data_IF_760656776848
#
_entry.id   IF_760656776848
#
_cell.length_a   1.000
_cell.length_b   1.000
_cell.length_c   1.000
_cell.angle_alpha   90.00
_cell.angle_beta   90.00
_cell.angle_gamma   90.00
#
_symmetry.space_group_name_H-M   'P 1'
#
loop_
_entity.id
_entity.type
_entity.pdbx_description
1 polymer ?
#
# COMPACT_ATOMS: atom_id res chain seq x y z
N UNK A 1 -11.43 -39.28 5.65
CA UNK A 1 -10.09 -38.05 5.71
C UNK A 1 -10.26 -36.74 5.01
N UNK A 2 -10.58 -35.63 6.10
CA UNK A 2 -11.00 -34.59 5.46
C UNK A 2 -10.04 -33.55 4.80
N UNK A 3 -9.79 -33.77 3.91
CA UNK A 3 -8.86 -33.11 3.01
C UNK A 3 -8.66 -31.53 3.38
N UNK A 4 -7.86 -31.28 4.30
CA UNK A 4 -7.67 -30.02 4.63
C UNK A 4 -7.64 -28.87 3.45
N UNK A 5 -8.49 -28.54 3.45
CA UNK A 5 -8.20 -27.07 2.14
C UNK A 5 -7.28 -26.37 2.28
N UNK A 6 -6.17 -26.02 1.64
CA UNK A 6 -5.35 -25.46 1.87
C UNK A 6 -5.59 -23.60 1.93
N UNK A 7 -5.58 -22.62 3.00
CA UNK A 7 -5.73 -21.94 2.90
C UNK A 7 -4.44 -21.19 3.04
N UNK A 8 -4.64 -19.48 2.73
CA UNK A 8 -3.82 -18.37 2.39
C UNK A 8 -3.81 -17.35 1.33
N UNK A 9 -2.60 -17.00 1.37
CA UNK A 9 -2.87 -15.99 0.30
C UNK A 9 -2.17 -16.85 -1.24
N UNK A 10 -2.80 -16.31 -2.69
CA UNK A 10 -2.54 -16.67 -3.47
C UNK A 10 -1.26 -16.49 -4.32
N UNK A 11 -0.08 -17.24 -4.54
CA UNK A 11 1.49 -17.28 -4.70
C UNK A 11 0.96 -16.38 -5.87
N UNK A 12 2.19 -15.92 -7.04
CA UNK A 12 2.37 -15.37 -8.69
C UNK A 12 1.73 -16.16 -9.58
N UNK A 13 1.88 -17.82 -9.14
CA UNK A 13 2.00 -19.03 -10.24
C UNK A 13 0.13 -19.42 -10.00
N UNK A 14 -0.55 -18.86 -8.95
CA UNK A 14 -2.16 -19.29 -8.46
C UNK A 14 -2.53 -18.21 -9.42
N UNK A 15 -2.15 -16.77 -9.26
CA UNK A 15 -2.82 -15.38 -9.60
C UNK A 15 -2.75 -15.60 -11.53
N UNK A 16 -1.57 -15.92 -11.97
CA UNK A 16 -0.97 -16.30 -13.35
C UNK A 16 -2.45 -17.35 -13.65
N UNK A 17 -2.31 -18.84 -13.34
CA UNK A 17 -3.55 -19.22 -13.05
C UNK A 17 -5.26 -19.00 -13.41
N UNK A 18 -5.46 -17.93 -12.45
CA UNK A 18 -6.64 -17.36 -12.71
C UNK A 18 -6.73 -16.36 -13.67
N UNK A 19 -5.58 -15.84 -14.39
CA UNK A 19 -5.65 -15.22 -15.17
C UNK A 19 -5.96 -16.19 -16.62
N UNK A 20 -5.11 -17.08 -16.78
CA UNK A 20 -5.01 -18.03 -18.27
C UNK A 20 -6.05 -18.67 -18.10
N UNK A 21 -7.15 -19.11 -16.86
CA UNK A 21 -8.53 -19.15 -16.86
C UNK A 21 -9.87 -18.36 -16.97
N UNK A 22 -9.25 -17.20 -17.64
CA UNK A 22 -10.29 -16.31 -17.54
C UNK A 22 -10.47 -15.45 -15.82
N UNK A 23 -10.42 -16.07 -14.64
CA UNK A 23 -11.36 -15.14 -13.44
C UNK A 23 -10.58 -14.15 -13.51
N UNK A 24 -9.60 -13.60 -14.08
CA UNK A 24 -8.97 -12.21 -14.14
C UNK A 24 -8.80 -12.10 -15.85
N UNK A 25 -9.42 -11.24 -16.29
CA UNK A 25 -9.26 -10.56 -17.55
C UNK A 25 -9.24 -9.01 -18.00
N UNK A 26 -8.92 -8.94 -18.48
CA UNK A 26 -9.18 -7.23 -19.42
C UNK A 26 -9.07 -7.25 -21.08
N UNK A 27 -9.72 -6.36 -21.51
CA UNK A 27 -9.43 -6.17 -22.58
C UNK A 27 -8.16 -6.01 -23.27
N UNK A 28 -6.92 -5.28 -22.78
CA UNK A 28 -6.07 -5.16 -22.86
C UNK A 28 -4.99 -6.35 -22.18
N UNK A 29 -3.86 -7.00 -22.86
CA UNK A 29 -3.96 -8.42 -21.84
C UNK A 29 -3.04 -8.04 -20.87
N UNK A 30 -3.16 -8.86 -19.68
CA UNK A 30 -2.36 -8.33 -18.32
C UNK A 30 -1.05 -8.82 -18.45
N UNK A 31 -0.11 -7.84 -18.59
CA UNK A 31 1.30 -8.14 -18.70
C UNK A 31 1.86 -8.93 -17.19
N UNK A 32 3.31 -10.15 -18.08
CA UNK A 32 4.08 -10.52 -16.71
C UNK A 32 4.35 -9.92 -15.13
N UNK A 33 4.88 -8.42 -15.74
CA UNK A 33 5.20 -7.63 -14.61
C UNK A 33 4.33 -7.02 -14.09
N UNK A 34 2.90 -7.10 -14.05
CA UNK A 34 1.51 -6.49 -13.48
C UNK A 34 1.82 -7.57 -12.16
N UNK A 35 2.10 -9.15 -12.33
CA UNK A 35 2.35 -10.02 -11.19
C UNK A 35 3.32 -9.71 -9.99
N UNK A 36 2.56 -9.57 -9.21
CA UNK A 36 4.25 -9.48 -7.85
C UNK A 36 3.81 -11.46 -7.57
N UNK A 37 4.97 -11.01 -6.50
CA UNK A 37 5.01 -12.35 -5.75
C UNK A 37 3.56 -13.26 -4.80
N UNK A 38 2.19 -12.16 -4.65
CA UNK A 38 1.62 -11.67 -3.80
C UNK A 38 0.60 -11.15 -3.77
N UNK A 39 0.37 -10.24 -5.15
CA UNK A 39 -0.54 -9.56 -5.83
C UNK A 39 -0.11 -9.32 -7.15
N UNK A 40 -1.26 -8.19 -7.41
CA UNK A 40 -1.80 -7.90 -9.05
C UNK A 40 -1.36 -6.59 -9.13
N UNK A 41 -0.88 -6.16 -9.84
CA UNK A 41 -1.20 -4.21 -9.54
C UNK A 41 -2.84 -4.33 -11.07
N UNK A 42 -3.26 -2.98 -10.48
CA UNK A 42 -4.31 -2.86 -10.90
C UNK A 42 -3.88 -1.45 -11.90
N UNK A 43 -4.39 -1.71 -13.31
CA UNK A 43 -4.69 -0.67 -14.32
C UNK A 43 -5.33 -0.03 -14.38
N UNK A 44 -5.20 1.53 -14.52
CA UNK A 44 -6.54 2.81 -14.74
C UNK A 44 -6.85 2.47 -15.72
N UNK A 45 -8.04 2.94 -16.46
CA UNK A 45 -9.00 2.46 -17.65
C UNK A 45 -8.93 3.91 -18.41
N UNK A 46 -9.84 4.42 -19.03
CA UNK A 46 -9.76 5.33 -20.55
C UNK A 46 -10.61 6.00 -19.88
N UNK A 47 -11.20 6.38 -18.86
CA UNK A 47 -12.19 7.44 -18.56
C UNK A 47 -12.11 7.68 -16.77
N UNK A 48 -12.16 9.01 -16.77
CA UNK A 48 -12.35 9.15 -15.52
C UNK A 48 -13.25 10.10 -15.06
N UNK A 49 -14.69 9.81 -13.90
CA UNK A 49 -15.33 10.42 -13.32
C UNK A 49 -15.28 11.97 -12.11
N UNK A 50 -14.76 12.86 -12.31
CA UNK A 50 -14.58 13.44 -11.57
C UNK A 50 -16.18 13.42 -10.48
N UNK A 51 -16.18 13.27 -9.32
CA UNK A 51 -17.68 13.28 -8.11
C UNK A 51 -16.84 14.58 -7.46
N UNK A 52 -18.53 14.72 -6.95
CA UNK A 52 -18.50 16.22 -5.89
C UNK A 52 -18.15 15.23 -4.43
N UNK A 53 -17.98 14.18 -4.89
CA UNK A 53 -18.65 13.10 -3.26
C UNK A 53 -17.61 11.69 -3.13
N UNK A 54 -17.07 11.22 -2.40
CA UNK A 54 -17.16 9.44 -1.68
C UNK A 54 -18.21 9.12 -1.79
N UNK A 55 -18.65 7.96 -2.17
CA UNK A 55 -19.96 7.12 -1.89
C UNK A 55 -19.15 5.77 -1.71
N UNK A 56 -20.37 4.65 -1.46
CA UNK A 56 -20.17 3.37 -1.13
C UNK A 56 -21.85 2.81 -1.65
N UNK A 57 -21.09 1.74 -3.20
CA UNK A 57 -22.38 1.20 -3.93
C UNK A 57 -22.73 0.08 -3.45
N UNK A 58 -23.13 0.10 -1.91
CA UNK A 58 -24.52 -1.08 -1.17
C UNK A 58 -25.69 -0.94 -2.01
N UNK A 59 -26.50 -0.64 -2.24
CA UNK A 59 -27.38 -0.30 -3.09
C UNK A 59 -28.14 -0.35 -4.28
N UNK A 60 -27.05 -0.01 -5.19
CA UNK A 60 -27.13 -0.18 -6.53
C UNK A 60 -25.70 -0.72 -7.21
N UNK A 61 -25.61 -0.94 -8.64
CA UNK A 61 -24.41 -1.03 -9.00
C UNK A 61 -24.01 0.76 -9.92
N UNK A 62 -22.64 0.80 -9.87
CA UNK A 62 -21.94 1.86 -10.10
C UNK A 62 -22.38 2.20 -11.53
N UNK A 63 -22.36 1.63 -12.37
CA UNK A 63 -22.67 2.38 -13.53
C UNK A 63 -24.01 2.76 -13.44
N UNK A 64 -24.73 2.27 -12.96
CA UNK A 64 -26.22 2.75 -12.90
C UNK A 64 -26.30 4.68 -11.71
N UNK A 65 -25.40 5.03 -11.66
CA UNK A 65 -25.17 6.25 -10.98
C UNK A 65 -23.98 6.75 -12.00
N UNK A 66 -23.30 5.81 -12.80
CA UNK A 66 -22.36 7.17 -13.65
C UNK A 66 -23.57 7.75 -14.77
N UNK A 67 -24.37 7.63 -15.07
CA UNK A 67 -25.51 8.50 -15.87
C UNK A 67 -25.58 9.64 -15.86
N UNK A 68 -24.35 10.41 -16.25
CA UNK A 68 -24.42 11.90 -16.35
C UNK A 68 -25.45 12.15 -17.83
N UNK A 69 -26.74 12.13 -16.61
CA UNK A 69 -27.94 12.56 -17.55
C UNK A 69 -28.51 14.30 -18.11
N UNK A 70 -27.60 14.86 -17.45
CA UNK A 70 -27.15 16.63 -17.16
C UNK A 70 -26.16 16.85 -16.37
N UNK A 71 -25.54 17.73 -16.45
CA UNK A 71 -24.27 18.45 -16.03
C UNK A 71 -25.18 19.07 -14.45
N UNK A 72 -26.06 19.36 -14.78
CA UNK A 72 -27.15 19.61 -13.28
C UNK A 72 -28.07 18.85 -12.84
N UNK A 73 -28.34 16.90 -13.33
CA UNK A 73 -29.48 16.35 -12.74
C UNK A 73 -28.11 14.91 -12.05
N UNK A 74 -27.25 15.03 -12.25
CA UNK A 74 -25.96 14.26 -11.34
C UNK A 74 -25.86 14.37 -10.03
N UNK A 75 -26.60 14.05 -9.08
CA UNK A 75 -26.16 14.08 -7.72
C UNK A 75 -24.80 14.24 -7.08
N UNK A 76 -23.97 13.64 -8.09
CA UNK A 76 -22.23 12.64 -7.72
C UNK A 76 -21.77 13.10 -8.68
N UNK A 77 -21.82 13.26 -10.00
CA UNK A 77 -21.19 13.04 -11.29
C UNK A 77 -20.37 14.67 -11.67
N UNK A 78 -19.69 15.21 -11.60
CA UNK A 78 -19.73 16.52 -11.85
C UNK A 78 -19.33 16.72 -13.59
N UNK A 79 -18.24 16.27 -14.24
CA UNK A 79 -17.72 15.70 -15.51
C UNK A 79 -16.86 14.32 -15.75
N UNK A 80 -17.08 13.98 -16.89
CA UNK A 80 -16.15 13.00 -17.52
C UNK A 80 -14.99 13.27 -18.43
N UNK A 81 -13.42 12.88 -17.94
CA UNK A 81 -12.38 13.11 -18.00
C UNK A 81 -12.00 11.77 -19.37
N UNK A 82 -11.01 12.12 -20.57
CA UNK A 82 -10.30 11.41 -20.56
C UNK A 82 -8.95 10.87 -20.37
N UNK A 83 -8.77 9.89 -19.63
CA UNK A 83 -7.16 9.28 -19.68
C UNK A 83 -6.41 8.78 -20.55
N UNK A 84 -6.30 8.89 -22.03
CA UNK A 84 -5.93 7.97 -22.81
C UNK A 84 -4.81 8.41 -23.18
N UNK A 85 -4.47 9.68 -23.26
CA UNK A 85 -2.95 10.23 -23.49
C UNK A 85 -2.84 10.99 -21.84
N UNK A 86 -3.68 10.68 -21.31
CA UNK A 86 -3.40 11.23 -19.57
C UNK A 86 -3.83 12.94 -19.41
N UNK A 87 -4.34 12.56 -18.17
CA UNK A 87 -4.87 14.12 -17.45
C UNK A 87 -4.52 14.06 -15.75
N UNK A 88 -4.94 15.58 -15.78
CA UNK A 88 -4.16 16.19 -14.08
C UNK A 88 -5.62 15.99 -13.41
N UNK A 89 -5.11 14.98 -12.37
CA UNK A 89 -5.44 14.90 -10.90
C UNK A 89 -5.73 16.00 -9.99
N UNK A 90 -6.39 17.14 -10.04
CA UNK A 90 -6.32 17.75 -9.08
C UNK A 90 -5.74 17.86 -7.71
N UNK A 91 -5.24 18.15 -6.88
CA UNK A 91 -5.24 17.93 -5.26
C UNK A 91 -6.63 18.23 -4.55
N UNK A 92 -7.33 17.81 -3.54
CA UNK A 92 -8.64 17.64 -2.64
C UNK A 92 -9.66 17.49 -3.93
N UNK A 93 -9.09 16.74 -4.76
CA UNK A 93 -10.83 16.19 -5.52
C UNK A 93 -11.10 14.51 -5.56
N UNK A 94 -12.09 14.48 -5.97
CA UNK A 94 -12.49 12.71 -5.95
C UNK A 94 -12.72 12.74 -7.05
N UNK A 95 -11.94 11.21 -7.94
CA UNK A 95 -11.72 10.91 -9.12
C UNK A 95 -12.08 9.65 -8.90
N UNK A 96 -13.14 8.99 -9.90
CA UNK A 96 -13.68 7.79 -9.89
C UNK A 96 -13.20 7.25 -11.24
N UNK A 97 -12.21 5.94 -11.57
CA UNK A 97 -11.60 5.12 -12.85
C UNK A 97 -12.28 3.77 -12.69
N UNK A 98 -12.77 3.33 -13.87
CA UNK A 98 -13.09 2.18 -13.93
C UNK A 98 -12.32 1.48 -14.42
N UNK A 99 -11.57 0.20 -13.76
CA UNK A 99 -10.20 -0.29 -14.15
C UNK A 99 -9.72 -0.93 -14.88
N UNK A 100 -8.97 -1.22 -16.15
CA UNK A 100 -9.33 -2.35 -16.97
C UNK A 100 -9.08 -3.69 -16.77
N UNK A 101 -9.11 -4.15 -15.39
CA UNK A 101 -9.27 -5.35 -14.86
C UNK A 101 -10.44 -6.15 -14.53
N UNK A 102 -11.24 -6.72 -14.95
CA UNK A 102 -12.25 -7.34 -13.90
C UNK A 102 -12.27 -8.61 -13.80
N UNK A 103 -13.23 -9.10 -12.65
CA UNK A 103 -12.86 -10.04 -12.32
C UNK A 103 -14.18 -11.77 -12.07
N UNK A 104 -14.14 -12.49 -12.33
CA UNK A 104 -15.38 -13.49 -11.64
C UNK A 104 -14.50 -14.48 -11.08
N UNK A 105 -14.47 -14.05 -9.89
CA UNK A 105 -13.39 -15.36 -8.89
C UNK A 105 -14.58 -16.52 -8.62
N UNK A 106 -13.46 -17.60 -8.37
CA UNK A 106 -14.10 -18.79 -7.85
C UNK A 106 -14.91 -18.30 -6.30
N UNK A 107 -15.95 -19.55 -5.99
CA UNK A 107 -16.78 -18.91 -4.93
C UNK A 107 -15.98 -18.92 -3.08
N UNK A 108 -14.72 -19.55 -3.30
CA UNK A 108 -13.57 -19.86 -2.05
C UNK A 108 -12.52 -19.02 -1.80
N UNK A 109 -12.39 -18.09 -2.95
CA UNK A 109 -11.65 -17.43 -3.54
C UNK A 109 -12.22 -15.71 -3.39
N UNK A 110 -11.86 -14.75 -2.22
CA UNK A 110 -11.93 -13.19 -1.87
C UNK A 110 -10.72 -12.63 -2.49
N UNK A 111 -10.63 -11.19 -2.38
CA UNK A 111 -9.93 -10.36 -2.25
C UNK A 111 -9.75 -9.21 -1.78
N UNK A 112 -8.58 -8.30 -1.14
CA UNK A 112 -8.46 -7.08 -0.69
C UNK A 112 -7.42 -6.34 -1.33
N UNK A 113 -7.79 -5.24 -1.71
CA UNK A 113 -6.31 -4.20 -2.44
C UNK A 113 -6.05 -3.22 -1.67
N UNK A 114 -4.44 -2.65 -1.62
CA UNK A 114 -4.22 -1.62 -1.02
C UNK A 114 -3.67 -0.26 -2.22
N UNK A 115 -3.49 0.82 -1.55
CA UNK A 115 -2.11 1.34 -2.82
C UNK A 115 -0.88 0.69 -3.14
N UNK A 116 0.08 0.99 -4.23
CA UNK A 116 0.89 0.76 -4.00
C UNK A 116 1.77 1.90 -3.08
N UNK A 117 3.26 1.28 -3.03
CA UNK A 117 3.91 1.77 -1.84
C UNK A 117 4.27 3.50 -2.92
N UNK A 118 4.72 3.36 -3.96
CA UNK A 118 4.92 4.64 -4.82
C UNK A 118 3.12 5.56 -4.77
N UNK A 119 2.36 4.65 -4.61
CA UNK A 119 1.31 5.76 -4.41
C UNK A 119 0.94 6.49 -3.37
N UNK A 120 1.04 5.78 -2.07
CA UNK A 120 1.29 6.14 -0.82
C UNK A 120 2.53 7.19 -0.61
N UNK A 121 3.59 7.61 -0.98
CA UNK A 121 4.58 8.23 -0.89
C UNK A 121 4.18 9.79 -1.73
N UNK A 122 3.82 9.48 -2.71
CA UNK A 122 2.76 10.87 -3.18
C UNK A 122 1.49 11.05 -2.78
N UNK A 123 1.08 10.89 -1.33
CA UNK A 123 -0.05 11.22 -0.54
C UNK A 123 -1.33 10.97 -1.52
N UNK A 124 -1.44 10.10 -2.07
CA UNK A 124 -2.71 9.99 -3.13
C UNK A 124 -3.52 8.96 -2.61
N UNK A 125 -4.44 8.89 -1.84
CA UNK A 125 -5.62 8.24 -1.40
C UNK A 125 -6.31 7.55 -2.58
N UNK A 126 -6.29 6.21 -2.06
CA UNK A 126 -6.66 5.47 -3.34
C UNK A 126 -7.81 4.28 -2.63
N UNK A 127 -8.96 3.77 -3.40
CA UNK A 127 -9.78 3.17 -2.64
C UNK A 127 -10.49 2.02 -3.90
N UNK A 128 -10.25 0.54 -3.53
CA UNK A 128 -11.04 0.14 -5.15
C UNK A 128 -12.33 -0.53 -4.72
N UNK A 129 -13.38 0.24 -5.24
CA UNK A 129 -14.76 -0.45 -5.12
C UNK A 129 -15.68 -1.25 -6.13
N UNK A 130 -16.50 -1.90 -5.39
CA UNK A 130 -16.80 -2.90 -6.68
C UNK A 130 -18.29 -2.77 -6.47
N UNK A 131 -19.15 -3.20 -7.23
CA UNK A 131 -20.74 -3.56 -7.38
C UNK A 131 -21.49 -3.99 -5.80
N UNK A 132 -22.12 -3.75 -5.62
CA UNK A 132 -22.90 -4.53 -4.33
C UNK A 132 -21.96 -4.94 -3.02
N UNK A 133 -21.82 -3.75 -2.94
CA UNK A 133 -20.62 -4.21 -1.75
C UNK A 133 -20.77 -3.34 0.10
N UNK A 134 -20.02 -3.49 0.81
CA UNK A 134 -20.31 -2.11 1.70
C UNK A 134 -19.42 -2.02 2.25
N UNK A 135 -18.04 -2.23 1.58
CA UNK A 135 -16.73 -1.73 2.43
C UNK A 135 -16.09 -1.32 0.74
N UNK A 136 -15.11 -0.38 1.41
CA UNK A 136 -13.60 -0.27 0.23
C UNK A 136 -12.59 -1.40 0.47
N UNK A 137 -11.88 -1.59 -0.46
CA UNK A 137 -10.77 -2.35 -0.86
C UNK A 137 -11.10 -3.74 -0.40
N UNK A 138 -12.26 -4.35 -0.80
CA UNK A 138 -12.79 -5.67 -0.15
C UNK A 138 -13.27 -6.22 -1.49
N UNK A 139 -13.06 -7.20 -2.02
CA UNK A 139 -14.02 -8.17 -2.88
C UNK A 139 -13.84 -9.49 -2.15
N UNK A 140 -15.53 -9.09 -2.40
CA UNK A 140 -16.06 -10.60 -2.02
C UNK A 140 -15.87 -11.88 -2.42
N UNK A 141 -16.31 -13.01 -1.82
CA UNK A 141 -15.85 -14.31 -2.32
C UNK A 141 -16.63 -14.44 -3.43
N UNK A 142 -16.27 -15.03 -4.42
CA UNK A 142 -17.12 -15.43 -6.08
C UNK A 142 -17.72 -14.26 -6.13
N UNK A 143 -17.02 -12.85 -6.39
CA UNK A 143 -17.53 -11.88 -7.15
C UNK A 143 -16.99 -11.59 -8.61
N UNK A 144 -18.02 -11.22 -9.43
CA UNK A 144 -17.90 -11.11 -10.69
C UNK A 144 -18.64 -10.38 -11.38
N UNK A 145 -17.80 -9.12 -11.66
CA UNK A 145 -17.77 -7.76 -12.02
C UNK A 145 -16.78 -6.81 -12.08
N UNK A 146 -16.68 -5.64 -12.29
CA UNK A 146 -15.90 -4.79 -12.73
C UNK A 146 -14.97 -4.34 -11.83
N UNK A 147 -13.73 -3.79 -11.81
CA UNK A 147 -13.13 -2.70 -10.39
C UNK A 147 -12.99 -1.28 -10.61
N UNK A 148 -13.53 -0.58 -9.85
CA UNK A 148 -13.06 0.76 -10.16
C UNK A 148 -12.22 1.44 -8.75
N UNK A 149 -11.51 2.02 -9.08
CA UNK A 149 -10.66 2.65 -8.46
C UNK A 149 -11.17 4.81 -7.94
N UNK A 150 -11.97 4.24 -7.00
CA UNK A 150 -11.44 6.00 -6.41
C UNK A 150 -9.87 6.49 -5.85
N UNK A 151 -9.81 7.83 -6.80
CA UNK A 151 -8.47 8.20 -6.16
C UNK A 151 -8.60 9.95 -5.81
N UNK A 152 -8.03 10.25 -5.00
CA UNK A 152 -7.90 11.20 -3.88
C UNK A 152 -6.48 11.89 -4.00
N UNK A 153 -6.20 12.89 -4.84
CA UNK A 153 -4.47 13.65 -4.57
C UNK A 153 -4.49 14.50 -3.11
N UNK A 154 -3.60 14.31 -2.30
CA UNK A 154 -3.97 15.18 -1.21
C UNK A 154 -2.94 15.81 -1.22
N UNK A 155 -1.73 15.84 -1.06
CA UNK A 155 -0.32 16.51 -0.97
C UNK A 155 -0.11 17.63 -2.17
N UNK A 156 0.03 16.34 -3.30
CA UNK A 156 0.52 16.98 -5.05
C UNK A 156 -0.80 16.64 -5.63
N UNK A 157 -1.20 17.37 -7.35
CA UNK A 157 -1.97 17.44 -8.16
C UNK A 157 -0.80 16.24 -8.73
N UNK A 158 -1.25 15.25 -9.59
CA UNK A 158 -1.03 14.38 -10.27
C UNK A 158 -1.35 14.12 -12.04
N UNK A 159 -0.31 13.83 -12.59
CA UNK A 159 -0.58 13.58 -14.20
C UNK A 159 -0.77 11.92 -14.13
N UNK A 160 -1.90 11.82 -14.76
CA UNK A 160 -2.15 10.03 -14.77
C UNK A 160 -2.23 9.71 -16.25
N UNK A 161 -2.33 8.34 -16.98
CA UNK A 161 -2.78 8.01 -17.99
C UNK A 161 -3.30 6.29 -17.75
N UNK A 162 -4.34 6.06 -18.85
CA UNK A 162 -4.34 4.60 -18.85
C UNK A 162 -3.43 3.51 -18.72
N UNK A 163 -3.47 2.67 -18.15
CA UNK A 163 -2.56 1.69 -18.19
C UNK A 163 -1.50 1.93 -16.90
N UNK A 164 -1.53 2.79 -16.00
CA UNK A 164 -0.66 3.03 -15.02
C UNK A 164 -1.58 2.59 -13.90
N UNK A 165 -1.00 1.95 -12.81
CA UNK A 165 -1.28 1.35 -11.81
C UNK A 165 -1.30 1.99 -10.61
N UNK A 166 -1.79 2.32 -9.75
CA UNK A 166 -1.68 3.05 -8.58
C UNK A 166 -2.21 2.26 -7.21
N UNK A 167 -2.78 1.16 -7.38
CA UNK A 167 -3.45 0.22 -6.70
C UNK A 167 -3.03 -1.33 -7.03
N UNK A 168 -2.98 -2.09 -5.94
CA UNK A 168 -3.18 -3.65 -6.41
C UNK A 168 -4.01 -4.51 -5.43
N UNK A 169 -4.19 -5.73 -6.33
CA UNK A 169 -5.31 -6.50 -4.99
C UNK A 169 -4.58 -8.31 -5.30
N UNK A 170 -4.85 -8.68 -3.71
CA UNK A 170 -4.38 -9.85 -3.32
C UNK A 170 -5.31 -10.70 -2.77
N UNK A 171 -5.08 -11.78 -3.57
CA UNK A 171 -6.31 -12.81 -3.17
C UNK A 171 -5.81 -13.84 -2.20
N UNK A 172 -7.26 -14.42 -1.72
CA UNK A 172 -7.19 -14.87 -0.18
C UNK A 172 -8.14 -15.91 -0.20
N UNK A 173 -7.61 -17.25 -0.05
CA UNK A 173 -8.73 -18.77 0.48
C UNK A 173 -8.74 -18.66 1.82
N UNK A 174 -9.77 -18.76 2.16
CA UNK A 174 -9.73 -18.67 3.56
C UNK A 174 -9.57 -18.08 4.27
N UNK A 175 -8.81 -18.46 5.80
CA UNK A 175 -8.16 -17.71 6.36
C UNK A 175 -6.57 -18.11 6.54
N UNK A 176 -6.12 -16.51 6.08
CA UNK A 176 -4.44 -16.68 6.19
C UNK A 176 -3.77 -16.31 7.19
N UNK A 177 -4.75 -15.22 8.06
CA UNK A 177 -3.60 -14.64 9.23
C UNK A 177 -3.03 -15.24 10.22
N UNK A 178 -2.01 -14.99 10.82
CA UNK A 178 -1.22 -15.61 11.80
C UNK A 178 -1.70 -15.16 12.63
N UNK A 179 -1.65 -15.96 14.09
CA UNK A 179 -1.93 -15.76 15.28
C UNK A 179 -0.63 -15.33 16.03
N UNK A 180 -0.61 -14.61 17.26
CA UNK A 180 0.59 -14.04 17.70
C UNK A 180 1.36 -15.21 18.34
N UNK A 181 1.07 -16.51 18.69
CA UNK A 181 1.82 -17.99 18.94
C UNK A 181 2.52 -18.11 18.06
N UNK A 182 1.74 -17.83 16.79
CA UNK A 182 2.61 -18.73 15.61
C UNK A 182 3.59 -17.46 15.25
N UNK A 183 3.52 -16.38 15.36
CA UNK A 183 4.24 -15.18 15.10
C UNK A 183 6.16 -15.60 15.70
N UNK A 184 5.18 -15.73 17.08
CA UNK A 184 6.58 -15.44 18.11
C UNK A 184 7.45 -16.77 17.76
N UNK A 185 6.67 -18.13 17.56
CA UNK A 185 7.50 -19.44 16.89
C UNK A 185 7.95 -18.92 15.73
N UNK A 186 7.16 -18.68 14.78
CA UNK A 186 8.40 -18.51 13.89
C UNK A 186 9.49 -17.79 14.06
N UNK A 187 9.19 -16.40 14.84
CA UNK A 187 10.48 -15.35 14.80
C UNK A 187 11.51 -16.14 15.80
N UNK A 188 11.35 -16.84 16.66
CA UNK A 188 12.20 -17.84 17.29
C UNK A 188 12.85 -18.72 16.31
N UNK A 189 12.49 -19.13 15.77
CA UNK A 189 12.68 -20.41 14.25
C UNK A 189 13.88 -19.12 12.96
N UNK A 190 12.98 -17.99 12.79
CA UNK A 190 13.40 -17.51 12.11
C UNK A 190 13.26 -16.22 11.72
N UNK A 191 13.98 -14.97 12.14
CA UNK A 191 13.86 -13.64 13.11
C UNK A 191 13.07 -13.12 11.87
N UNK A 192 12.03 -12.17 12.24
CA UNK A 192 11.22 -11.69 11.13
C UNK A 192 11.26 -10.00 11.72
N UNK A 193 11.90 -9.71 12.72
CA UNK A 193 12.57 -8.47 12.80
C UNK A 193 13.89 -8.34 13.59
N UNK A 194 14.63 -7.23 13.24
CA UNK A 194 16.02 -6.81 13.31
C UNK A 194 16.23 -5.47 13.57
N UNK A 195 16.70 -5.03 14.72
CA UNK A 195 17.17 -3.70 15.27
C UNK A 195 18.02 -2.72 13.96
N UNK A 196 17.67 -1.51 13.91
CA UNK A 196 18.24 -0.60 13.31
C UNK A 196 20.15 -0.49 14.03
N UNK A 197 21.05 -1.03 14.25
CA UNK A 197 22.01 -1.02 14.51
C UNK A 197 23.07 -1.71 13.38
N UNK A 198 24.32 -1.36 13.83
CA UNK A 198 25.65 -2.06 13.00
C UNK A 198 25.32 -3.47 13.17
N UNK A 199 25.64 -3.95 11.85
CA UNK A 199 25.64 -5.89 11.70
C UNK A 199 24.38 -6.15 11.85
N UNK A 200 23.14 -5.20 12.03
CA UNK A 200 21.43 -5.13 12.07
C UNK A 200 21.30 -6.78 12.64
N UNK A 201 21.22 -6.79 14.34
CA UNK A 201 21.04 -7.90 15.03
C UNK A 201 19.54 -8.33 15.20
N UNK A 202 19.34 -9.56 14.93
CA UNK A 202 17.87 -10.30 15.48
C UNK A 202 17.61 -9.43 17.08
N UNK A 203 16.11 -9.05 16.59
CA UNK A 203 15.30 -8.92 18.04
C UNK A 203 15.40 -9.75 19.12
N UNK A 204 15.30 -10.00 20.43
CA UNK A 204 14.91 -11.69 21.16
C UNK A 204 13.32 -11.40 21.45
N UNK A 205 12.78 -12.25 21.66
CA UNK A 205 11.50 -12.79 21.41
C UNK A 205 10.57 -12.03 22.81
N UNK A 206 11.05 -11.54 23.69
CA UNK A 206 11.01 -10.53 24.79
C UNK A 206 10.45 -9.57 24.13
N UNK A 207 11.55 -9.07 23.58
CA UNK A 207 11.44 -7.54 23.26
C UNK A 207 10.16 -7.59 21.58
N UNK A 208 9.27 -8.31 21.34
CA UNK A 208 8.33 -8.98 20.45
C UNK A 208 6.88 -8.20 21.19
N UNK A 209 6.55 -7.29 20.83
CA UNK A 209 4.98 -6.99 20.97
C UNK A 209 3.98 -7.16 19.82
N UNK A 210 2.82 -7.94 20.71
CA UNK A 210 2.19 -8.85 19.28
C UNK A 210 0.75 -8.97 20.28
N UNK A 211 -0.34 -7.98 19.24
CA UNK A 211 -1.34 -8.32 19.31
C UNK A 211 -2.21 -7.90 17.81
N UNK A 212 -3.02 -9.32 17.52
CA UNK A 212 -3.17 -10.07 16.13
C UNK A 212 -2.12 -9.00 14.85
N UNK A 213 -0.96 -9.28 15.23
CA UNK A 213 -0.32 -8.49 14.37
C UNK A 213 1.21 -8.27 15.32
N UNK A 214 1.81 -7.88 14.67
CA UNK A 214 3.42 -7.37 14.92
C UNK A 214 4.13 -5.97 15.21
N UNK A 215 3.76 -5.37 16.26
CA UNK A 215 3.76 -4.05 16.45
C UNK A 215 5.53 -3.64 15.86
N UNK A 216 5.56 -2.42 15.56
CA UNK A 216 6.85 -1.80 15.27
C UNK A 216 6.31 0.08 15.70
N UNK A 217 7.74 0.41 15.62
CA UNK A 217 8.01 1.73 16.29
C UNK A 217 8.43 2.66 15.36
N UNK A 218 8.54 3.97 15.23
CA UNK A 218 8.68 4.79 14.75
C UNK A 218 9.98 5.32 15.05
N UNK A 219 11.08 5.60 14.05
CA UNK A 219 12.72 6.18 14.40
C UNK A 219 13.14 7.52 13.87
N UNK A 220 13.15 8.45 15.00
CA UNK A 220 12.79 9.58 14.72
C UNK A 220 14.69 9.70 15.20
N UNK A 221 15.40 9.49 15.23
CA UNK A 221 16.63 9.59 15.18
C UNK A 221 17.72 9.24 13.96
N UNK A 222 17.22 8.15 13.29
CA UNK A 222 17.99 7.61 12.26
C UNK A 222 19.56 7.93 12.27
N UNK A 223 20.00 6.83 13.37
CA UNK A 223 21.22 5.82 14.06
C UNK A 223 21.91 5.82 13.05
N UNK A 224 21.39 4.58 12.25
CA UNK A 224 22.00 4.34 11.07
C UNK A 224 22.18 4.98 9.78
N UNK A 225 22.00 6.41 9.63
CA UNK A 225 22.35 7.02 8.94
C UNK A 225 23.45 8.15 8.56
N UNK A 226 24.97 7.55 8.60
CA UNK A 226 26.19 7.93 9.10
C UNK A 226 26.21 9.32 8.33
N UNK A 227 25.25 9.70 7.43
CA UNK A 227 25.92 11.24 6.66
C UNK A 227 25.07 12.11 6.46
N UNK A 228 23.64 12.02 7.29
CA UNK A 228 22.25 12.98 6.91
C UNK A 228 21.77 12.71 8.25
N UNK A 229 21.50 14.06 9.27
CA UNK A 229 20.26 14.31 10.23
C UNK A 229 19.15 14.52 9.89
N UNK A 230 18.67 13.71 8.77
CA UNK A 230 17.58 13.66 8.56
C UNK A 230 16.68 12.58 8.25
N UNK A 231 15.51 12.58 9.45
CA UNK A 231 14.62 11.58 10.12
C UNK A 231 13.25 11.46 8.87
N UNK A 232 12.98 12.39 8.08
CA UNK A 232 11.86 12.32 7.79
C UNK A 232 11.88 13.43 6.78
N UNK A 233 10.58 13.58 5.57
CA UNK A 233 10.25 14.20 5.26
C UNK A 233 8.59 14.75 5.24
N UNK A 234 8.34 16.12 5.06
CA UNK A 234 7.35 17.02 5.13
C UNK A 234 6.98 17.26 3.73
N UNK A 235 5.62 16.87 2.94
CA UNK A 235 5.09 17.12 1.64
C UNK A 235 4.90 19.05 1.85
N UNK A 236 5.34 19.67 1.17
CA UNK A 236 5.34 21.42 0.51
C UNK A 236 3.54 21.51 0.25
N UNK A 237 3.09 22.36 0.85
CA UNK A 237 1.70 22.60 0.28
C UNK A 237 1.38 23.05 -0.98
N UNK A 238 2.58 23.71 -1.67
CA UNK A 238 2.14 24.31 -2.91
C UNK A 238 3.51 23.88 -3.91
N UNK A 239 3.30 22.90 -4.91
CA UNK A 239 3.86 22.72 -6.11
C UNK A 239 3.75 22.39 -7.06
N UNK A 240 4.88 21.78 -8.47
CA UNK A 240 4.13 21.83 -9.55
C UNK A 240 3.41 20.33 -9.75
N UNK A 241 2.89 19.89 -11.11
CA UNK A 241 2.16 18.49 -11.06
C UNK A 241 3.32 17.44 -11.07
N UNK A 242 3.17 16.56 -10.34
CA UNK A 242 4.17 15.15 -10.75
C UNK A 242 3.40 14.10 -11.70
N UNK A 243 3.89 14.57 -13.07
CA UNK A 243 3.87 13.16 -14.19
C UNK A 243 4.49 12.22 -13.89
N UNK A 244 3.54 10.83 -13.85
CA UNK A 244 3.97 9.60 -13.09
C UNK A 244 4.60 8.42 -14.00
N UNK A 245 4.99 9.24 -15.27
CA UNK A 245 5.43 8.45 -16.37
C UNK A 245 7.27 9.33 -15.85
N UNK A 246 7.46 10.22 -15.35
CA UNK A 246 9.21 10.30 -15.03
C UNK A 246 9.56 9.84 -13.89
N UNK A 247 10.22 9.25 -14.26
CA UNK A 247 10.95 8.47 -12.69
C UNK A 247 12.08 9.20 -12.55
N UNK A 248 12.75 9.21 -11.63
CA UNK A 248 14.13 10.12 -10.93
C UNK A 248 14.27 11.25 -12.01
N UNK A 249 13.05 12.48 -11.88
CA UNK A 249 13.00 13.56 -12.58
C UNK A 249 13.13 14.54 -11.82
N UNK A 250 12.60 14.69 -10.72
CA UNK A 250 11.86 16.12 -9.76
C UNK A 250 12.80 15.83 -9.19
N UNK A 251 13.39 16.94 -8.48
CA UNK A 251 14.24 17.58 -6.84
C UNK A 251 13.57 17.25 -5.99
N UNK A 252 14.01 16.47 -4.77
CA UNK A 252 13.19 15.82 -4.43
C UNK A 252 12.80 17.32 -3.02
N UNK A 253 13.56 18.56 -2.90
CA UNK A 253 13.34 19.25 -2.07
C UNK A 253 12.31 20.52 -3.09
N UNK A 254 11.83 20.04 -4.53
CA UNK A 254 10.74 21.21 -4.98
C UNK A 254 9.61 20.92 -3.92
N UNK A 255 9.19 19.48 -3.85
CA UNK A 255 8.26 18.90 -3.38
C UNK A 255 8.26 18.35 -2.08
N UNK A 256 9.30 18.66 -1.31
CA UNK A 256 9.77 18.24 0.00
C UNK A 256 10.26 19.05 1.18
N UNK A 257 9.98 19.00 2.23
CA UNK A 257 11.08 19.64 3.42
C UNK A 257 11.80 18.64 3.94
N UNK A 258 13.15 18.56 3.99
CA UNK A 258 13.77 17.47 4.80
C UNK A 258 13.43 17.72 6.38
N UNK A 259 12.98 16.91 6.84
CA UNK A 259 13.04 16.87 8.83
C UNK A 259 14.09 16.46 9.40
N UNK A 260 14.80 17.36 10.50
CA UNK A 260 15.84 17.04 10.92
C UNK A 260 15.72 16.63 12.17
N UNK A 261 16.64 15.58 12.77
CA UNK A 261 16.81 14.97 14.13
C UNK A 261 16.37 16.48 15.24
N UNK A 262 15.80 16.48 16.28
CA UNK A 262 15.49 17.45 17.44
C UNK A 262 16.60 16.50 17.86
N UNK A 263 16.32 17.98 19.25
CA UNK A 263 17.42 18.04 20.50
C UNK A 263 16.40 16.55 21.49
N UNK A 264 15.31 16.80 21.73
CA UNK A 264 14.81 15.92 22.44
C UNK A 264 14.22 14.32 21.46
N UNK A 265 14.46 14.36 20.30
CA UNK A 265 14.16 13.06 19.65
C UNK A 265 12.77 12.83 19.82
N UNK A 266 12.05 14.06 19.24
CA UNK A 266 10.81 14.41 19.01
C UNK A 266 10.28 14.92 17.56
N UNK A 267 9.32 14.92 17.31
CA UNK A 267 8.23 15.62 15.91
C UNK A 267 6.96 15.76 16.44
N UNK A 268 6.90 16.90 16.52
CA UNK A 268 5.36 17.54 16.20
C UNK A 268 4.52 17.55 15.05
N UNK A 269 3.77 16.78 14.56
CA UNK A 269 3.24 16.36 13.80
C UNK A 269 2.02 17.30 13.67
N UNK A 270 1.89 18.51 12.53
CA UNK A 270 0.92 19.44 11.95
C UNK A 270 -0.25 18.43 11.65
N UNK A 271 -1.57 18.73 12.23
CA UNK A 271 -2.82 18.35 11.01
C UNK A 271 -3.14 18.81 9.63
N UNK A 272 -3.33 17.99 8.95
CA UNK A 272 -3.66 18.00 7.33
C UNK A 272 -1.73 18.09 6.99
N UNK A 273 -0.93 17.91 7.53
CA UNK A 273 0.40 17.64 6.89
C UNK A 273 0.37 16.29 6.14
N UNK A 274 1.15 16.21 5.82
CA UNK A 274 1.83 14.87 5.36
C UNK A 274 3.36 14.04 5.45
N UNK A 275 3.37 13.28 5.68
CA UNK A 275 4.74 12.94 6.66
C UNK A 275 5.59 11.44 6.38
N UNK A 276 6.61 11.53 5.10
CA UNK A 276 7.31 10.42 5.05
C UNK A 276 8.41 10.34 6.64
N UNK A 277 7.89 8.75 7.41
CA UNK A 277 8.81 8.45 8.02
C UNK A 277 9.23 6.87 8.09
N UNK A 278 10.24 6.50 9.01
CA UNK A 278 10.44 5.33 8.87
C UNK A 278 10.44 4.37 10.24
N UNK A 279 10.25 3.54 10.62
CA UNK A 279 10.47 2.25 11.72
C UNK A 279 11.65 2.12 11.85
N UNK A 280 11.88 2.26 13.14
CA UNK A 280 13.06 2.07 14.33
C UNK A 280 13.35 0.00 14.09
N UNK A 281 12.74 -0.80 13.77
CA UNK A 281 12.54 -1.72 13.32
C UNK A 281 12.75 -1.86 12.13
N UNK A 282 13.53 -2.92 11.41
CA UNK A 282 13.45 -3.80 10.33
C UNK A 282 12.89 -4.61 10.35
N UNK A 283 11.97 -5.00 9.22
CA UNK A 283 11.09 -6.32 8.56
C UNK A 283 11.31 -6.88 7.83
N UNK A 284 11.34 -8.08 8.29
CA UNK A 284 11.99 -9.58 6.93
C UNK A 284 10.21 -9.79 6.65
N UNK A 285 10.36 -10.42 5.49
CA UNK A 285 9.24 -11.71 5.66
C UNK A 285 9.09 -12.67 4.60
N UNK A 286 9.76 -13.73 5.11
CA UNK A 286 10.40 -15.01 4.47
C UNK A 286 9.07 -15.39 3.54
N UNK A 287 9.68 -16.35 2.08
CA UNK A 287 8.91 -16.57 1.33
C UNK A 287 7.82 -17.49 1.75
N UNK A 288 7.70 -17.75 2.22
CA UNK A 288 6.14 -18.74 2.64
C UNK A 288 4.48 -17.93 3.60
N UNK A 289 5.18 -16.38 3.44
CA UNK A 289 4.44 -15.34 4.45
C UNK A 289 4.13 -14.07 3.24
N UNK A 290 3.30 -13.92 3.48
CA UNK A 290 2.99 -12.10 3.06
C UNK A 290 2.76 -10.86 4.37
N UNK A 291 2.86 -9.99 3.94
CA UNK A 291 2.41 -9.20 5.30
C UNK A 291 2.11 -8.18 4.66
N UNK A 292 1.15 -7.19 5.78
CA UNK A 292 0.38 -6.28 5.38
C UNK A 292 0.43 -5.12 6.67
N UNK A 293 0.65 -4.26 6.02
CA UNK A 293 0.93 -2.42 7.36
C UNK A 293 -0.77 -2.42 8.10
N UNK A 294 -0.95 -2.22 9.08
CA UNK A 294 -2.18 -2.13 9.40
C UNK A 294 -2.40 -1.16 10.30
N UNK A 295 -3.09 0.03 10.86
CA UNK A 295 -3.12 1.25 11.56
C UNK A 295 -3.51 0.60 12.93
N UNK A 296 -2.26 1.35 13.90
CA UNK A 296 -2.92 1.35 15.45
C UNK A 296 -3.75 1.64 16.21
N UNK A 297 -5.43 1.81 15.83
CA UNK A 297 -6.08 2.35 15.87
C UNK A 297 -6.73 2.56 17.62
N UNK A 298 -5.78 1.56 18.81
CA UNK A 298 -6.12 1.56 19.77
C UNK A 298 -5.05 2.63 21.00
N UNK A 299 -4.76 3.43 20.54
CA UNK A 299 -3.98 4.66 21.27
C UNK A 299 -3.92 5.65 20.52
N UNK A 300 -4.28 5.96 19.20
CA UNK A 300 -4.46 7.53 18.80
C UNK A 300 -5.31 7.81 18.06
N UNK A 301 -7.03 8.19 18.64
CA UNK A 301 -8.17 8.66 17.72
C UNK A 301 -7.53 9.53 16.05
N UNK A 302 -6.10 10.29 16.74
CA UNK A 302 -5.98 11.34 15.86
C UNK A 302 -4.93 11.37 14.68
N UNK A 303 -4.46 9.84 15.10
CA UNK A 303 -3.57 9.37 13.63
C UNK A 303 -3.66 8.45 13.11
N UNK A 304 -4.12 8.45 11.51
CA UNK A 304 -4.01 7.18 11.02
C UNK A 304 -2.45 7.23 9.67
N UNK A 305 -2.07 5.78 10.12
CA UNK A 305 -1.29 5.59 8.91
C UNK A 305 -2.00 5.31 7.58
N UNK A 306 -2.30 6.39 6.51
CA UNK A 306 -3.26 6.60 5.91
C UNK A 306 -2.88 5.66 4.69
N UNK A 307 -1.88 5.28 4.47
CA UNK A 307 -1.48 3.93 3.84
C UNK A 307 -1.16 2.68 3.76
N UNK A 308 -1.77 1.54 4.83
CA UNK A 308 -1.27 0.78 4.74
C UNK A 308 -1.18 -0.13 3.58
N UNK A 309 0.03 -0.92 3.59
CA UNK A 309 0.47 -1.86 2.30
C UNK A 309 0.91 -2.75 2.47
N UNK A 310 0.10 -3.74 0.98
CA UNK A 310 1.43 -4.98 0.91
C UNK A 310 2.83 -5.35 1.11
N UNK A 311 3.28 -6.24 1.85
CA UNK A 311 4.48 -6.67 1.54
C UNK A 311 4.65 -7.94 0.97
N UNK A 312 5.27 -8.28 0.19
CA UNK A 312 5.51 -9.40 -0.95
C UNK A 312 6.39 -10.24 0.24
N UNK A 313 6.28 -11.74 0.16
CA UNK A 313 7.53 -12.65 -0.01
C UNK A 313 8.53 -12.39 -0.39
N UNK A 314 9.61 -12.36 0.20
CA UNK A 314 10.98 -11.63 -0.16
C UNK A 314 11.44 -10.49 0.74
N UNK A 315 10.53 -9.68 0.86
CA UNK A 315 10.77 -8.05 1.35
C UNK A 315 11.53 -8.04 2.98
N UNK A 316 12.68 -7.95 2.35
CA UNK A 316 13.93 -7.71 3.78
C UNK A 316 14.27 -8.97 3.82
N UNK A 317 14.10 -9.96 3.29
CA UNK A 317 14.45 -11.62 3.34
C UNK A 317 15.72 -11.60 2.24
N UNK A 318 15.15 -11.30 1.29
CA UNK A 318 16.51 -11.76 -0.01
C UNK A 318 16.03 -13.24 -0.30
N UNK A 319 17.25 -14.12 -0.26
CA UNK A 319 16.99 -15.99 -0.20
C UNK A 319 17.35 -16.13 1.16
N UNK A 320 17.60 -15.22 2.00
CA UNK A 320 17.57 -15.77 3.37
C UNK A 320 18.49 -14.68 4.34
N UNK A 321 19.56 -14.25 3.34
CA UNK A 321 20.59 -13.65 3.52
C UNK A 321 20.49 -11.78 4.20
N UNK A 322 19.39 -11.89 4.13
CA UNK A 322 18.71 -10.09 4.23
C UNK A 322 18.27 -10.19 6.23
N UNK A 323 18.73 -8.92 6.79
CA UNK A 323 18.78 -8.73 7.88
C UNK A 323 17.36 -7.63 8.06
N UNK A 324 16.57 -8.18 7.44
CA UNK A 324 15.29 -7.41 6.97
C UNK A 324 15.34 -6.16 6.81
N UNK A 325 14.47 -5.08 6.07
CA UNK A 325 14.43 -3.62 5.32
C UNK A 325 13.37 -2.88 6.28
N UNK A 326 13.91 -1.60 6.83
CA UNK A 326 13.28 -0.60 7.35
C UNK A 326 11.87 -0.06 6.71
N UNK A 327 10.44 -0.18 7.33
CA UNK A 327 9.57 0.46 7.06
C UNK A 327 9.10 1.79 6.66
N UNK A 328 9.28 2.73 5.48
CA UNK A 328 8.90 3.31 5.14
C UNK A 328 7.39 3.72 5.74
N UNK A 329 6.94 4.86 6.29
CA UNK A 329 5.32 5.09 7.23
C UNK A 329 5.19 6.86 6.02
N UNK A 330 3.71 6.21 5.91
CA UNK A 330 3.13 7.46 5.06
C UNK A 330 2.30 8.07 6.47
N UNK A 331 2.31 8.61 6.92
CA UNK A 331 2.06 9.78 8.33
C UNK A 331 1.10 10.88 8.05
N UNK A 332 0.18 11.20 8.28
CA UNK A 332 -0.97 12.40 8.64
C UNK A 332 -1.79 12.12 9.59
N UNK A 333 -1.79 13.26 10.42
CA UNK A 333 -2.20 14.10 11.88
C UNK A 333 -3.88 14.66 11.57
N UNK A 334 -5.00 14.18 12.10
CA UNK A 334 -6.00 15.13 11.44
C UNK A 334 -6.62 15.88 12.41
N UNK A 335 -6.95 15.60 13.93
CA UNK A 335 -7.56 17.12 13.90
C UNK A 335 -6.71 17.68 14.80
N UNK A 336 -5.85 17.33 15.50
CA UNK A 336 -4.79 18.26 16.64
C UNK A 336 -3.27 18.26 16.59
N UNK A 337 -2.55 18.60 16.88
CA UNK A 337 -0.91 18.61 16.57
C UNK A 337 -0.76 17.43 17.53
N UNK A 338 0.12 16.67 16.58
CA UNK A 338 0.58 15.60 18.01
C UNK A 338 1.49 15.39 18.03
N UNK A 339 2.63 15.32 18.84
CA UNK A 339 4.16 14.51 19.72
C UNK A 339 4.53 13.45 19.59
N UNK A 340 5.10 13.49 18.74
CA UNK A 340 5.95 11.83 18.57
C UNK A 340 7.41 11.72 19.54
N UNK A 341 7.53 10.67 19.86
CA UNK A 341 9.04 10.54 20.56
C UNK A 341 9.75 9.11 19.97
N UNK A 342 11.32 9.06 19.66
CA UNK A 342 11.83 8.19 19.55
C UNK A 342 11.31 6.83 20.14
N UNK A 343 10.92 5.73 19.13
CA UNK A 343 10.62 4.91 20.04
C UNK A 343 9.28 4.49 20.27
N UNK A 344 8.71 5.11 20.12
CA UNK A 344 7.20 5.25 20.54
C UNK A 344 6.48 4.26 19.50
N UNK A 345 5.81 3.26 19.91
CA UNK A 345 4.71 2.29 19.40
C UNK A 345 4.06 3.06 17.98
N UNK A 346 4.09 2.46 16.74
CA UNK A 346 3.26 3.88 15.65
C UNK A 346 1.81 3.01 15.06
N UNK A 347 2.38 1.81 14.64
CA UNK A 347 1.82 0.86 13.98
C UNK A 347 1.99 -1.07 14.01
N UNK A 348 1.32 -1.60 13.14
CA UNK A 348 1.52 -3.17 13.66
C UNK A 348 1.64 -3.63 11.89
N UNK A 349 2.14 -4.75 12.18
CA UNK A 349 2.07 -5.78 10.43
C UNK A 349 1.89 -7.17 10.44
N UNK A 350 0.65 -7.18 10.18
CA UNK A 350 0.33 -8.45 10.43
C UNK A 350 0.50 -9.68 9.30
N UNK A 351 0.85 -10.50 9.64
CA UNK A 351 1.69 -11.31 8.62
C UNK A 351 0.55 -12.67 8.04
N UNK A 352 0.56 -12.76 6.36
CA UNK A 352 -0.46 -14.00 6.17
C UNK A 352 0.33 -15.21 5.72
N UNK A 353 -0.12 -16.76 6.03
CA UNK A 353 0.46 -17.56 5.32
C UNK A 353 -0.06 -17.76 4.21
N UNK A 354 1.05 -17.89 2.89
CA UNK A 354 0.81 -17.98 1.63
C UNK A 354 0.31 -19.47 1.68
N UNK A 355 -0.50 -19.93 0.05
CA UNK A 355 -1.01 -21.08 -0.17
C UNK A 355 0.17 -21.95 -0.38
N UNK A 356 1.37 -21.20 -1.16
CA UNK A 356 2.31 -22.37 -1.20
C UNK A 356 3.95 -21.30 -1.43
N UNK A 357 4.67 -21.76 -1.50
CA UNK A 357 5.84 -20.84 -1.78
C UNK A 357 5.86 -20.20 -3.10
N UNK A 358 5.69 -18.36 -3.62
CA UNK A 358 5.86 -18.09 -4.66
C UNK A 358 7.03 -18.42 -5.84
N UNK A 359 6.50 -18.81 -6.87
CA UNK A 359 7.93 -19.06 -7.44
C UNK A 359 8.94 -18.04 -8.10
N UNK A 360 8.52 -16.75 -8.17
CA UNK A 360 9.15 -15.24 -8.17
C UNK A 360 9.75 -14.69 -6.40
N UNK A 361 10.49 -14.05 -5.56
CA UNK A 361 10.13 -13.84 -4.38
C UNK A 361 10.56 -12.05 -4.86
N UNK A 362 9.99 -11.37 -4.10
CA UNK A 362 10.56 -10.05 -4.09
C UNK A 362 11.96 -9.75 -3.97
N UNK A 363 12.45 -8.55 -4.62
CA UNK A 363 13.91 -8.21 -4.87
C UNK A 363 14.90 -9.31 -5.54
N UNK A 364 14.09 -10.48 -6.24
CA UNK A 364 14.84 -11.33 -6.59
C UNK A 364 14.95 -10.24 -8.53
N UNK A 365 14.19 -10.18 -8.85
CA UNK A 365 14.29 -9.70 -10.02
C UNK A 365 14.23 -8.29 -10.17
N UNK A 366 15.26 -7.71 -11.28
CA UNK A 366 15.15 -6.14 -11.54
C UNK A 366 14.24 -5.59 -11.49
N UNK A 367 13.64 -4.64 -10.66
CA UNK A 367 12.47 -4.00 -10.49
C UNK A 367 12.12 -3.35 -9.09
N UNK A 368 12.48 -4.33 -8.26
CA UNK A 368 11.90 -4.27 -6.46
C UNK A 368 12.74 -2.40 -6.39
N UNK A 369 11.78 -1.95 -5.86
CA UNK A 369 12.19 -0.25 -5.70
C UNK A 369 11.95 -0.52 -4.26
N UNK A 370 12.47 -0.76 -3.12
CA UNK A 370 12.37 -0.91 -2.07
C UNK A 370 12.89 -2.13 -1.25
N UNK A 371 13.37 -2.96 -2.13
CA UNK A 371 14.12 -3.46 -0.43
C UNK A 371 15.65 -2.82 -0.53
N UNK A 372 16.37 -3.20 0.48
CA UNK A 372 17.35 -2.80 1.27
C UNK A 372 17.28 -1.13 1.64
N UNK A 373 15.89 -0.13 1.38
CA UNK A 373 15.78 1.30 1.30
C UNK A 373 15.49 1.46 3.00
N UNK A 374 16.25 2.78 3.50
CA UNK A 374 15.82 3.33 4.76
C UNK A 374 14.94 4.29 4.20
N UNK A 375 14.54 5.21 4.96
CA UNK A 375 14.06 6.75 4.59
C UNK A 375 14.02 6.88 3.26
N UNK A 376 12.94 6.76 2.57
CA UNK A 376 13.10 6.87 0.54
C UNK A 376 11.70 7.53 0.64
N UNK A 377 11.41 8.64 -0.84
CA UNK A 377 10.57 9.04 -0.88
C UNK A 377 10.30 8.27 -2.65
N UNK A 378 9.03 9.16 -3.40
CA UNK A 378 8.42 8.25 -4.28
C UNK A 378 9.95 7.65 -5.46
N UNK A 379 9.52 7.36 -6.26
CA UNK A 379 10.83 7.03 -7.47
C UNK A 379 10.72 7.83 -8.27
N UNK A 380 9.67 9.25 -8.08
CA UNK A 380 9.72 9.92 -9.10
C UNK A 380 10.64 11.18 -8.76
N UNK A 381 11.29 10.67 -7.47
CA UNK A 381 12.09 12.30 -6.82
C UNK A 381 13.46 11.64 -7.13
N UNK A 382 14.76 12.76 -7.49
CA UNK A 382 15.72 12.55 -7.14
C UNK A 382 16.28 12.99 -6.21
N UNK A 383 17.13 12.43 -4.78
CA UNK A 383 17.09 12.81 -3.61
C UNK A 383 18.50 13.25 -3.30
#
# INVERSE_FOLDING_TARGET
MSTRTTQGILPYQQIAQLIAQGAIHADIPIEDRQIQPASLDLRLGRKAYRLISSFLPELSEITSRLNVLDFYQSDLVMYEMDLTDGAILEKGHVYLVPLLERVTLPKAIRARTNPKSTTGRLDVFTRVVTDLNTGFDEIRAGYSGPLYLEIVPRSFAIKVKTGYSLNQIRFVRGDATMSDRSLQTLHTREPLLYHNLPANPAMGSRDLRTDRGLFLRIDLKGDDRDSSPIIGYRAKKNSHVIDLSKIGHYAALDFWEPLYRHRQNSLLLEPEEFYILASKERIRVPAGYAAEMVAFEAACGELRTHYAGFFDPGFGYGHGELHGTQVVLEVRPHDVPFLIHDGQTFFKVVYDRMLARPSQLYGTALGSSYQRQGLTLSKHFKV
#
